data_IF_611932551114
#
_entry.id   IF_611932551114
#
_cell.length_a   1.000
_cell.length_b   1.000
_cell.length_c   1.000
_cell.angle_alpha   90.00
_cell.angle_beta   90.00
_cell.angle_gamma   90.00
#
_symmetry.space_group_name_H-M   'P 1'
#
loop_
_entity.id
_entity.type
_entity.pdbx_description
1 polymer ?
#
# COMPACT_ATOMS: atom_id res chain seq x y z
N UNK A 1 27.54 -7.04 25.21
CA UNK A 1 26.23 -6.83 25.33
C UNK A 1 26.45 -6.16 26.21
N UNK A 2 26.23 -5.13 26.60
CA UNK A 2 26.16 -4.13 27.77
C UNK A 2 24.86 -3.94 28.70
N UNK A 3 23.82 -4.68 27.79
CA UNK A 3 22.48 -4.02 28.37
C UNK A 3 22.18 -2.41 27.95
N UNK A 4 22.57 -1.61 27.71
CA UNK A 4 22.12 -0.73 27.46
C UNK A 4 20.85 -0.36 26.63
N UNK A 5 20.78 -0.79 25.35
CA UNK A 5 19.97 -0.77 24.65
C UNK A 5 19.01 -2.02 24.47
N UNK A 6 17.64 -1.89 24.92
CA UNK A 6 16.82 -2.94 25.33
C UNK A 6 15.79 -2.54 24.13
N UNK A 7 15.79 -3.71 22.97
CA UNK A 7 14.61 -3.95 22.13
C UNK A 7 13.14 -4.03 22.18
N UNK A 8 12.33 -3.40 21.53
CA UNK A 8 10.94 -4.45 22.05
C UNK A 8 10.77 -5.89 21.17
N UNK A 9 10.87 -6.79 21.87
CA UNK A 9 10.94 -8.29 21.17
C UNK A 9 9.39 -8.20 19.99
N UNK A 10 9.20 -8.42 18.91
CA UNK A 10 8.21 -9.27 17.75
C UNK A 10 8.52 -10.26 18.02
N UNK A 11 7.08 -10.77 17.26
CA UNK A 11 7.48 -12.42 16.28
C UNK A 11 7.32 -11.79 14.95
N UNK A 12 8.95 -11.47 14.44
CA UNK A 12 9.30 -11.48 13.07
C UNK A 12 9.06 -13.30 13.11
N UNK A 13 8.21 -13.41 11.71
CA UNK A 13 7.84 -14.63 10.69
C UNK A 13 9.18 -15.38 10.49
N UNK A 14 10.24 -15.15 11.21
CA UNK A 14 11.60 -15.60 10.45
C UNK A 14 12.74 -15.11 11.45
N UNK A 15 12.24 -15.82 12.66
CA UNK A 15 13.57 -15.82 14.19
C UNK A 15 14.11 -17.02 13.58
N UNK A 16 14.21 -17.60 12.08
CA UNK A 16 14.84 -18.78 12.46
C UNK A 16 15.57 -18.87 11.20
N UNK A 17 15.86 -17.76 10.15
CA UNK A 17 16.54 -17.27 9.16
C UNK A 17 17.98 -16.25 10.03
N UNK A 18 19.04 -16.82 9.43
CA UNK A 18 20.20 -16.01 9.67
C UNK A 18 19.72 -14.70 9.06
N UNK A 19 20.28 -13.30 9.73
CA UNK A 19 20.20 -12.46 9.11
C UNK A 19 18.71 -11.06 9.83
N UNK A 20 18.62 -11.70 10.70
CA UNK A 20 17.39 -10.80 11.43
C UNK A 20 18.26 -10.31 12.97
N UNK A 21 17.86 -9.18 12.63
CA UNK A 21 18.42 -7.88 13.36
C UNK A 21 17.60 -7.30 14.36
N UNK A 22 17.91 -6.56 15.39
CA UNK A 22 16.68 -5.31 16.37
C UNK A 22 16.03 -4.51 15.26
N UNK A 23 16.45 -4.75 14.32
CA UNK A 23 15.66 -3.53 13.50
C UNK A 23 14.46 -4.05 12.62
N UNK A 24 14.74 -5.61 12.78
CA UNK A 24 13.01 -6.24 12.34
C UNK A 24 12.58 -6.67 13.43
N UNK A 25 12.57 -6.24 14.36
CA UNK A 25 11.79 -5.89 15.69
C UNK A 25 10.99 -5.11 15.47
N UNK A 26 9.51 -4.96 16.85
CA UNK A 26 8.54 -4.31 16.52
C UNK A 26 9.32 -2.81 17.33
N UNK A 27 8.87 -1.61 16.50
CA UNK A 27 9.56 -0.41 16.67
C UNK A 27 8.29 0.32 18.41
N UNK A 28 8.58 1.29 19.06
CA UNK A 28 7.96 1.66 19.86
C UNK A 28 7.03 2.77 18.73
N UNK A 29 7.87 3.29 18.05
CA UNK A 29 6.96 4.17 17.40
C UNK A 29 7.12 3.94 15.98
N UNK A 30 6.12 4.46 14.82
CA UNK A 30 6.13 4.07 13.29
C UNK A 30 5.30 4.80 12.74
N UNK A 31 5.49 5.07 11.65
CA UNK A 31 5.24 6.57 11.06
C UNK A 31 5.04 6.24 9.66
N UNK A 32 4.05 6.89 8.63
CA UNK A 32 4.06 6.74 7.15
C UNK A 32 3.36 7.84 6.99
N UNK A 33 3.11 7.95 5.73
CA UNK A 33 2.43 8.52 4.85
C UNK A 33 1.67 7.95 3.32
N UNK A 34 0.31 8.74 3.68
CA UNK A 34 -0.17 8.18 2.04
C UNK A 34 -0.74 9.47 1.33
N UNK A 35 -0.31 9.37 0.02
CA UNK A 35 -0.43 10.65 -0.55
C UNK A 35 -1.70 9.98 -1.63
N UNK A 36 -2.73 11.32 -1.72
CA UNK A 36 -3.73 10.50 -3.02
C UNK A 36 -3.83 11.70 -3.51
N UNK A 37 -3.87 11.06 -4.94
CA UNK A 37 -4.19 12.62 -6.57
C UNK A 37 -5.50 11.77 -7.09
N UNK A 38 -6.93 12.91 -7.11
CA UNK A 38 -7.71 12.40 -7.76
C UNK A 38 -8.03 13.58 -8.62
N UNK A 39 -8.79 13.63 -9.67
CA UNK A 39 -9.45 14.57 -10.70
C UNK A 39 -10.79 14.13 -11.42
N UNK A 40 -11.48 14.92 -12.16
CA UNK A 40 -12.58 14.13 -12.40
C UNK A 40 -12.51 15.07 -14.10
N UNK A 41 -12.32 14.43 -14.93
CA UNK A 41 -13.13 15.08 -16.21
C UNK A 41 -14.24 14.73 -16.52
N UNK A 42 -15.78 15.85 -16.48
CA UNK A 42 -16.16 15.76 -17.08
C UNK A 42 -16.98 16.03 -18.17
N UNK A 43 -17.71 15.13 -19.23
CA UNK A 43 -18.31 15.01 -19.95
C UNK A 43 -17.43 15.00 -21.66
N UNK A 44 -16.32 13.76 -21.56
CA UNK A 44 -15.05 13.75 -22.18
C UNK A 44 -15.25 13.30 -23.41
N UNK A 45 -16.57 12.27 -23.59
CA UNK A 45 -17.08 11.87 -24.45
C UNK A 45 -18.20 11.53 -24.58
N UNK A 46 -19.46 11.91 -25.27
CA UNK A 46 -20.88 11.81 -25.28
C UNK A 46 -21.75 11.46 -23.65
N UNK A 47 -21.43 12.09 -22.65
CA UNK A 47 -22.02 11.85 -21.55
C UNK A 47 -20.89 10.79 -20.50
N UNK A 48 -19.90 10.60 -20.85
CA UNK A 48 -18.36 9.86 -20.17
C UNK A 48 -18.03 10.79 -19.65
N UNK A 49 -18.08 10.49 -18.09
CA UNK A 49 -17.02 11.22 -16.91
C UNK A 49 -15.67 10.20 -16.83
N UNK A 50 -14.72 10.64 -17.04
CA UNK A 50 -13.35 9.86 -16.55
C UNK A 50 -12.95 10.90 -15.33
N UNK A 51 -12.54 9.76 -14.54
CA UNK A 51 -12.25 10.04 -12.78
C UNK A 51 -10.65 9.27 -13.13
N UNK A 52 -9.40 9.76 -13.56
CA UNK A 52 -7.82 9.15 -12.86
C UNK A 52 -7.59 9.56 -11.43
N UNK A 53 -7.23 8.47 -10.91
CA UNK A 53 -6.72 8.73 -9.58
C UNK A 53 -5.02 8.37 -9.53
N UNK A 54 -4.99 8.66 -8.48
CA UNK A 54 -2.96 7.62 -7.84
C UNK A 54 -2.96 7.62 -6.32
N UNK A 55 -2.30 6.92 -5.58
CA UNK A 55 -2.18 6.55 -4.44
C UNK A 55 -0.82 6.60 -3.99
N UNK A 56 -0.02 6.78 -3.57
CA UNK A 56 1.27 6.73 -2.98
C UNK A 56 1.23 6.51 -1.50
N UNK A 57 1.98 5.26 -1.07
CA UNK A 57 2.08 4.85 0.69
C UNK A 57 3.72 4.47 0.74
N UNK A 58 4.10 5.40 1.71
CA UNK A 58 5.57 5.01 1.77
C UNK A 58 5.80 4.82 3.74
N UNK A 59 6.13 3.91 4.55
CA UNK A 59 6.13 3.57 5.46
C UNK A 59 7.59 3.91 5.61
N UNK A 60 8.08 5.11 6.26
CA UNK A 60 9.42 5.63 6.36
C UNK A 60 10.16 5.30 7.48
N UNK A 61 9.39 4.89 8.84
CA UNK A 61 10.06 4.62 9.78
C UNK A 61 8.94 3.45 10.86
N UNK A 62 9.66 2.31 11.65
CA UNK A 62 9.09 1.92 12.72
C UNK A 62 8.03 0.39 11.78
N UNK A 63 8.47 -0.50 12.24
CA UNK A 63 7.63 -1.60 12.21
C UNK A 63 6.42 -1.74 13.52
N UNK A 64 5.27 -2.39 12.91
CA UNK A 64 4.73 -2.99 13.96
C UNK A 64 4.34 -3.87 13.78
N UNK A 65 3.36 -4.65 14.95
CA UNK A 65 3.06 -6.17 15.32
C UNK A 65 2.83 -7.00 13.79
N UNK A 66 2.24 -7.94 13.43
CA UNK A 66 2.51 -8.60 12.62
C UNK A 66 0.33 -8.50 12.15
N UNK A 67 -0.22 -8.14 12.89
CA UNK A 67 -1.49 -7.58 12.46
C UNK A 67 -1.68 -5.75 12.44
N UNK A 68 -0.35 -5.29 12.30
CA UNK A 68 -0.61 -3.88 12.16
C UNK A 68 0.00 -3.36 10.62
N UNK A 69 -0.10 -2.38 10.53
CA UNK A 69 -0.41 -1.85 8.95
C UNK A 69 1.41 -1.47 8.48
N UNK A 70 2.63 -1.17 9.36
CA UNK A 70 3.47 -0.55 9.47
C UNK A 70 4.63 -1.47 9.11
N UNK A 71 5.36 -1.98 8.44
CA UNK A 71 6.35 -2.43 7.59
C UNK A 71 7.72 -1.24 7.20
N UNK A 72 8.68 -1.12 7.94
CA UNK A 72 9.91 0.01 7.90
C UNK A 72 10.32 -0.02 6.17
N UNK A 73 10.33 0.70 5.61
CA UNK A 73 10.32 0.91 4.32
C UNK A 73 9.89 0.17 3.31
N UNK A 74 8.33 -0.11 3.66
CA UNK A 74 7.24 -0.47 2.68
C UNK A 74 6.56 0.64 1.79
N UNK A 75 6.98 0.39 0.58
CA UNK A 75 6.27 1.58 -0.61
C UNK A 75 5.08 0.69 -0.98
N UNK A 76 4.07 1.53 -1.39
CA UNK A 76 2.95 0.99 -2.24
C UNK A 76 2.84 1.97 -3.61
N UNK A 77 2.02 2.02 -4.68
CA UNK A 77 1.93 2.51 -5.19
C UNK A 77 0.26 1.97 -6.66
N UNK A 78 -0.39 3.11 -6.64
CA UNK A 78 -1.93 2.60 -7.33
C UNK A 78 -1.72 3.25 -7.49
N UNK A 79 -2.33 3.37 -9.12
CA UNK A 79 -3.18 4.11 -10.39
C UNK A 79 -4.37 3.13 -10.88
N UNK A 80 -5.09 4.27 -11.26
CA UNK A 80 -6.05 3.67 -11.75
C UNK A 80 -7.02 4.84 -12.55
N UNK A 81 -8.27 3.99 -13.47
CA UNK A 81 -8.94 4.87 -14.46
C UNK A 81 -10.29 4.52 -13.76
N UNK A 82 -11.48 5.18 -13.75
CA UNK A 82 -12.97 4.94 -14.13
C UNK A 82 -13.53 5.90 -14.94
N UNK A 83 -14.25 5.38 -15.73
CA UNK A 83 -15.14 5.99 -16.58
C UNK A 83 -16.40 5.55 -15.99
N UNK A 84 -17.69 6.47 -16.10
CA UNK A 84 -19.20 6.40 -15.59
C UNK A 84 -19.67 7.11 -17.10
N UNK A 85 -20.38 6.50 -17.30
CA UNK A 85 -21.25 7.00 -18.60
C UNK A 85 -22.66 6.82 -17.81
N UNK A 86 -23.13 8.23 -18.07
CA UNK A 86 -24.50 8.78 -18.21
C UNK A 86 -25.48 8.03 -16.33
N UNK A 87 -23.88 7.93 -15.51
CA UNK A 87 -24.07 7.43 -14.22
C UNK A 87 -25.10 5.93 -13.88
N UNK A 88 -25.14 5.18 -15.29
CA UNK A 88 -25.70 3.82 -14.96
C UNK A 88 -24.79 3.02 -15.43
N UNK A 89 -23.61 3.32 -15.88
CA UNK A 89 -22.81 2.01 -16.37
C UNK A 89 -20.89 2.83 -15.96
N UNK A 90 -20.60 2.14 -14.79
CA UNK A 90 -19.38 2.35 -14.54
C UNK A 90 -18.47 1.10 -15.02
N UNK A 91 -17.22 1.62 -15.21
CA UNK A 91 -16.25 0.87 -15.33
C UNK A 91 -14.32 1.34 -14.66
N UNK A 92 -14.00 0.32 -14.05
CA UNK A 92 -12.90 1.05 -13.38
C UNK A 92 -11.49 -0.07 -13.53
N UNK A 93 -10.90 0.32 -14.07
CA UNK A 93 -9.35 -0.43 -14.23
C UNK A 93 -8.35 -0.16 -12.83
N UNK A 94 -7.65 -0.71 -12.47
CA UNK A 94 -6.58 -0.15 -11.36
C UNK A 94 -5.37 -1.26 -11.22
N UNK A 95 -3.93 -0.63 -11.48
CA UNK A 95 -3.19 -1.54 -10.70
C UNK A 95 -2.42 -1.51 -9.34
N UNK A 96 -2.15 -1.82 -8.92
CA UNK A 96 -1.23 -1.61 -7.47
C UNK A 96 0.14 -2.49 -7.85
N UNK A 97 1.46 -1.72 -7.32
CA UNK A 97 2.37 -2.14 -7.46
C UNK A 97 2.90 -2.15 -5.91
N UNK A 98 3.69 -2.76 -5.10
CA UNK A 98 4.21 -2.89 -4.00
C UNK A 98 5.89 -3.39 -3.79
N UNK A 99 6.60 -2.16 -3.22
CA UNK A 99 7.87 -2.28 -3.28
C UNK A 99 8.47 -1.66 -2.03
N UNK A 100 10.35 -2.07 -1.95
CA UNK A 100 10.56 -2.01 -0.54
C UNK A 100 10.62 -2.61 0.22
N UNK A 101 11.56 -2.36 1.46
CA UNK A 101 11.09 -3.25 2.79
C UNK A 101 11.77 -4.88 3.24
N UNK A 102 12.73 -4.90 1.85
CA UNK A 102 13.86 -6.00 2.04
C UNK A 102 12.82 -7.25 2.33
N UNK A 103 13.65 -8.44 2.77
CA UNK A 103 12.75 -9.59 3.25
C UNK A 103 11.55 -9.34 4.60
N UNK A 104 11.36 -8.13 5.03
CA UNK A 104 10.14 -7.82 6.11
C UNK A 104 9.28 -7.83 5.17
N UNK A 105 9.13 -7.29 3.64
CA UNK A 105 7.91 -6.83 3.07
C UNK A 105 7.70 -8.58 1.83
N UNK A 106 6.74 -9.41 2.60
CA UNK A 106 6.09 -10.41 1.83
C UNK A 106 5.26 -10.48 0.87
N UNK A 107 4.86 -9.17 0.57
CA UNK A 107 3.86 -8.42 -0.04
C UNK A 107 4.47 -7.45 -1.49
N UNK A 108 5.59 -7.69 -1.70
CA UNK A 108 6.58 -6.90 -2.16
C UNK A 108 6.38 -7.16 -3.24
N UNK A 109 6.22 -8.97 -3.53
CA UNK A 109 6.34 -9.14 -5.08
C UNK A 109 4.54 -9.59 -5.37
N UNK A 110 3.60 -8.91 -4.71
CA UNK A 110 2.39 -9.31 -4.43
C UNK A 110 1.34 -8.17 -5.64
N UNK A 111 1.99 -7.87 -6.61
CA UNK A 111 1.38 -6.79 -7.13
C UNK A 111 0.12 -7.01 -7.86
N UNK A 112 -1.20 -6.11 -8.05
CA UNK A 112 -2.33 -6.58 -8.31
C UNK A 112 -2.87 -5.94 -9.08
N UNK A 113 -3.43 -6.26 -10.12
CA UNK A 113 -4.56 -5.23 -11.28
C UNK A 113 -5.87 -5.98 -10.90
N UNK A 114 -6.77 -5.14 -10.46
CA UNK A 114 -8.20 -5.21 -10.41
C UNK A 114 -9.29 -4.65 -11.75
N UNK A 115 -9.76 -5.09 -12.32
CA UNK A 115 -11.59 -4.61 -13.04
C UNK A 115 -12.84 -4.42 -11.94
N UNK A 116 -13.13 -3.57 -12.10
CA UNK A 116 -14.88 -3.51 -12.00
C UNK A 116 -15.43 -2.68 -12.89
N UNK A 117 -16.21 -3.69 -12.78
CA UNK A 117 -17.80 -3.20 -13.71
C UNK A 117 -19.19 -3.16 -12.82
N UNK A 118 -19.94 -2.21 -13.00
CA UNK A 118 -21.46 -1.87 -12.10
C UNK A 118 -22.56 -1.22 -13.28
N UNK A 119 -23.15 -2.16 -13.16
CA UNK A 119 -24.29 -1.33 -14.07
C UNK A 119 -25.85 -1.41 -13.05
N UNK A 120 -26.33 0.20 -13.15
CA UNK A 120 -27.48 0.56 -12.43
C UNK A 120 -28.80 0.60 -13.22
N UNK A 121 -29.79 -0.06 -12.71
CA UNK A 121 -31.30 0.38 -13.49
C UNK A 121 -32.48 0.81 -12.66
#
# INVERSE_FOLDING_TARGET
YDGSKRGFAGRPNGAYVSDYDDEDQISRDAYGYTLALSGTWNDVYAGVNLSPFTVFKHNFQGNSHQTGNFVEGAMAYSVGLRASYLNSLEAEVQYTEYYGAGQNNSGRDRDNVGVNLKYSF
#
